data_IF_735763223003
#
_entry.id   IF_735763223003
#
_cell.length_a   1.000
_cell.length_b   1.000
_cell.length_c   1.000
_cell.angle_alpha   90.00
_cell.angle_beta   90.00
_cell.angle_gamma   90.00
#
_symmetry.space_group_name_H-M   'P 1'
#
loop_
_entity.id
_entity.type
_entity.pdbx_description
1 polymer ?
#
# COMPACT_ATOMS: atom_id res chain seq x y z
N UNK A 1 20.68 -0.29 8.46
CA UNK A 1 19.32 0.29 7.52
C UNK A 1 18.15 0.31 7.72
N UNK A 2 17.36 1.10 7.69
CA UNK A 2 15.72 0.48 8.04
C UNK A 2 15.24 -0.13 7.13
N UNK A 3 14.31 -0.96 6.91
CA UNK A 3 13.67 -1.54 6.08
C UNK A 3 14.47 -2.57 5.27
N UNK A 4 16.21 -2.85 5.61
CA UNK A 4 16.90 -4.03 4.94
C UNK A 4 16.06 -4.94 4.83
N UNK A 5 15.56 -6.07 5.86
CA UNK A 5 15.07 -7.43 6.30
C UNK A 5 13.86 -7.24 4.97
N UNK A 6 13.35 -6.58 5.02
CA UNK A 6 12.13 -6.28 4.30
C UNK A 6 12.61 -6.80 2.66
N UNK A 7 13.58 -5.53 2.74
CA UNK A 7 14.14 -5.46 1.00
C UNK A 7 14.58 -6.77 0.67
N UNK A 8 15.68 -7.59 1.24
CA UNK A 8 16.15 -9.04 1.25
C UNK A 8 15.02 -9.70 1.02
N UNK A 9 14.02 -10.04 1.53
CA UNK A 9 12.70 -10.76 1.52
C UNK A 9 11.62 -10.50 0.31
N UNK A 10 12.05 -9.27 0.04
CA UNK A 10 11.11 -8.75 -1.35
C UNK A 10 11.53 -9.31 -2.63
N UNK A 11 12.99 -8.84 -2.43
CA UNK A 11 14.06 -9.35 -3.90
C UNK A 11 13.78 -10.63 -4.13
N UNK A 12 13.91 -11.90 -3.09
CA UNK A 12 13.69 -12.98 -3.12
C UNK A 12 12.96 -13.71 -3.32
N UNK A 13 11.66 -13.21 -2.74
CA UNK A 13 10.46 -13.64 -3.50
C UNK A 13 9.81 -13.01 -3.86
N UNK A 14 10.22 -12.46 -4.77
CA UNK A 14 10.06 -11.12 -5.64
C UNK A 14 8.38 -10.39 -5.74
N UNK A 15 8.21 -9.60 -4.08
CA UNK A 15 6.83 -9.70 -4.04
C UNK A 15 6.82 -7.99 -4.63
N UNK A 16 5.39 -7.70 -4.95
CA UNK A 16 5.31 -6.21 -5.36
C UNK A 16 5.03 -5.35 -3.53
N UNK A 17 5.72 -4.38 -3.48
CA UNK A 17 5.16 -3.49 -2.07
C UNK A 17 4.55 -2.16 -2.39
N UNK A 18 3.58 -1.57 -1.45
CA UNK A 18 3.68 -0.42 -1.21
C UNK A 18 3.22 0.21 0.35
N UNK A 19 2.99 1.28 0.61
CA UNK A 19 2.84 2.29 1.94
C UNK A 19 1.59 2.23 1.57
N UNK A 20 0.28 2.15 2.69
CA UNK A 20 -1.12 3.14 2.95
C UNK A 20 -1.26 3.37 4.35
N UNK A 21 -1.68 4.75 4.37
CA UNK A 21 -1.67 5.08 5.88
C UNK A 21 -3.50 4.41 5.99
N UNK A 22 -3.62 3.76 7.08
CA UNK A 22 -5.15 3.39 7.76
C UNK A 22 -5.76 4.09 7.61
N UNK A 23 -7.47 3.81 7.77
CA UNK A 23 -8.25 4.43 8.57
C UNK A 23 -8.23 4.18 9.69
N UNK A 24 -9.43 4.96 10.12
CA UNK A 24 -9.52 4.82 12.15
C UNK A 24 -10.81 4.05 12.02
N UNK A 25 -10.99 2.57 11.37
CA UNK A 25 -11.69 1.85 11.20
C UNK A 25 -10.92 0.68 11.16
N UNK A 26 -9.68 0.55 10.86
CA UNK A 26 -8.91 -0.48 10.70
C UNK A 26 -7.68 -0.75 11.55
N UNK A 27 -7.76 -1.60 12.13
CA UNK A 27 -6.18 -1.68 12.70
C UNK A 27 -6.29 -3.75 12.55
N UNK A 28 -5.07 -3.87 11.88
CA UNK A 28 -4.01 -4.98 11.67
C UNK A 28 -2.82 -5.64 12.62
N UNK A 29 -2.80 -6.28 11.97
CA UNK A 29 -1.54 -7.20 12.72
C UNK A 29 -0.46 -7.32 11.44
N UNK A 30 0.51 -8.11 11.85
CA UNK A 30 1.78 -8.41 10.54
C UNK A 30 1.39 -9.76 10.06
N UNK A 31 1.29 -9.55 8.71
CA UNK A 31 0.46 -10.80 8.03
C UNK A 31 -0.69 -11.13 7.73
N UNK A 32 -1.67 -9.95 7.88
CA UNK A 32 -3.04 -9.91 8.31
C UNK A 32 -3.23 -9.78 6.40
N UNK A 33 -4.71 -9.83 5.88
CA UNK A 33 -5.11 -9.82 4.94
C UNK A 33 -5.73 -8.47 4.95
N UNK A 34 -5.13 -7.81 4.37
CA UNK A 34 -6.36 -6.48 3.96
C UNK A 34 -7.31 -6.19 3.21
N UNK A 35 -8.63 -5.62 3.83
CA UNK A 35 -9.15 -5.20 3.07
C UNK A 35 -9.12 -4.53 1.35
N UNK A 36 -9.86 -4.79 0.34
CA UNK A 36 -9.54 -4.06 -0.48
C UNK A 36 -10.50 -2.55 -0.55
N UNK A 37 -9.44 -1.98 -0.78
CA UNK A 37 -9.89 -0.01 -0.97
C UNK A 37 -11.62 -0.31 -2.02
N UNK A 38 -11.91 0.83 -1.34
CA UNK A 38 -12.99 1.83 -2.39
C UNK A 38 -13.12 2.63 -3.87
N UNK A 39 -13.67 2.59 -4.60
CA UNK A 39 -13.67 3.43 -6.30
C UNK A 39 -14.03 4.50 -5.37
N UNK A 40 -13.82 5.81 -6.08
CA UNK A 40 -14.31 6.61 -6.31
C UNK A 40 -15.80 7.33 -6.94
N UNK A 41 -16.42 7.40 -6.08
CA UNK A 41 -18.05 7.61 -6.72
C UNK A 41 -18.01 9.28 -7.16
N UNK A 42 -17.99 9.37 -8.60
CA UNK A 42 -17.69 10.57 -9.14
C UNK A 42 -19.27 11.34 -9.37
N UNK A 43 -20.21 11.02 -8.92
CA UNK A 43 -21.52 11.82 -8.68
C UNK A 43 -21.54 12.20 -7.67
N UNK A 44 -21.33 11.62 -6.82
CA UNK A 44 -21.37 11.92 -5.42
C UNK A 44 -20.36 12.84 -4.68
N UNK A 45 -19.14 12.69 -5.73
CA UNK A 45 -17.98 13.12 -4.55
C UNK A 45 -17.41 12.20 -3.45
N UNK A 46 -17.88 11.31 -3.41
CA UNK A 46 -17.14 10.47 -2.35
C UNK A 46 -16.47 9.10 -2.64
N UNK A 47 -16.25 8.52 -1.23
CA UNK A 47 -16.02 7.05 -1.86
C UNK A 47 -17.27 6.55 -1.73
N UNK A 48 -17.33 5.16 -2.41
CA UNK A 48 -18.23 4.06 -3.17
C UNK A 48 -18.89 3.36 -1.73
N UNK A 49 -17.79 3.57 -0.40
CA UNK A 49 -17.93 3.21 0.74
C UNK A 49 -19.29 3.54 1.49
N UNK A 50 -19.73 4.68 1.41
CA UNK A 50 -20.77 5.24 2.01
C UNK A 50 -22.06 4.94 0.47
N UNK A 51 -21.85 4.74 -0.96
CA UNK A 51 -22.59 4.68 -1.46
C UNK A 51 -23.00 3.10 -1.80
N UNK A 52 -21.76 2.65 -2.78
CA UNK A 52 -22.38 1.51 -3.78
C UNK A 52 -21.74 0.36 -3.32
N UNK A 53 -20.66 0.70 -2.57
CA UNK A 53 -19.96 -0.30 -1.98
C UNK A 53 -18.83 -1.18 -3.14
N UNK A 54 -18.69 -0.46 -4.24
CA UNK A 54 -17.76 -1.03 -5.31
C UNK A 54 -16.38 -0.54 -4.87
N UNK A 55 -15.58 -1.85 -5.30
CA UNK A 55 -14.18 -2.04 -4.61
C UNK A 55 -13.00 -2.22 -5.82
N UNK A 56 -12.04 -1.08 -5.33
CA UNK A 56 -11.44 -1.08 -6.62
C UNK A 56 -10.44 -2.69 -6.84
N UNK A 57 -11.04 -3.52 -6.57
CA UNK A 57 -10.49 -4.66 -6.94
C UNK A 57 -9.13 -5.05 -6.46
N UNK A 58 -8.55 -4.64 -5.25
CA UNK A 58 -7.12 -4.50 -4.84
C UNK A 58 -6.74 -3.33 -3.43
N UNK A 59 -6.19 -2.75 -2.91
CA UNK A 59 -5.61 -1.71 -2.01
C UNK A 59 -4.75 -1.22 -2.88
N UNK A 60 -5.37 0.51 -3.01
CA UNK A 60 -4.73 1.63 -2.97
C UNK A 60 -3.44 1.73 -1.84
N UNK A 61 -2.23 2.27 -2.75
CA UNK A 61 -1.07 2.61 -1.98
C UNK A 61 0.02 3.13 -2.47
N UNK A 62 0.74 4.12 -2.05
CA UNK A 62 1.80 4.35 -2.27
C UNK A 62 2.92 3.30 -3.03
N UNK A 63 2.82 2.97 -4.42
CA UNK A 63 3.94 2.26 -5.14
C UNK A 63 5.21 2.32 -4.46
N UNK A 64 5.82 1.23 -4.06
CA UNK A 64 7.25 1.28 -3.88
C UNK A 64 8.15 0.55 -5.18
N UNK A 65 9.08 1.35 -5.87
CA UNK A 65 9.80 0.96 -6.79
C UNK A 65 10.72 -0.44 -6.47
N UNK A 66 10.49 -1.61 -6.80
CA UNK A 66 10.90 -2.69 -6.44
C UNK A 66 12.08 -3.41 -7.68
N UNK A 67 12.24 -2.88 -8.74
CA UNK A 67 12.48 -2.93 -9.82
C UNK A 67 13.92 -2.52 -10.02
N UNK A 68 14.75 -2.79 -8.69
CA UNK A 68 16.38 -2.54 -8.18
C UNK A 68 17.03 -3.76 -8.10
N UNK A 69 18.10 -3.56 -8.10
CA UNK A 69 19.07 -4.77 -8.18
C UNK A 69 19.63 -5.04 -6.35
N UNK A 70 19.90 -4.21 -5.48
CA UNK A 70 20.27 -4.29 -4.30
C UNK A 70 19.48 -4.33 -3.35
N UNK A 71 19.19 -4.94 -2.03
CA UNK A 71 18.20 -4.42 -0.75
C UNK A 71 18.50 -3.15 0.14
N UNK A 72 19.89 -2.56 -0.24
CA UNK A 72 19.66 -1.02 -0.29
C UNK A 72 18.85 0.28 -1.00
N UNK A 73 19.00 -0.08 -1.93
CA UNK A 73 18.67 0.55 -3.55
C UNK A 73 16.80 0.48 -2.33
N UNK A 74 16.20 -0.73 -2.91
CA UNK A 74 14.80 -0.97 -2.37
C UNK A 74 14.73 -0.28 -1.12
N UNK A 75 15.66 -0.79 0.07
CA UNK A 75 15.30 -0.20 1.18
C UNK A 75 14.82 1.44 1.59
N UNK A 76 15.43 1.89 0.70
CA UNK A 76 16.02 3.02 0.31
C UNK A 76 14.59 3.56 -0.39
N UNK A 77 14.12 2.89 -1.21
CA UNK A 77 13.03 3.08 -1.85
C UNK A 77 11.42 2.94 -1.10
N UNK A 78 11.94 1.82 -0.21
CA UNK A 78 10.56 2.12 0.60
C UNK A 78 10.35 3.24 1.58
N UNK A 79 11.99 3.35 2.49
CA UNK A 79 11.90 4.67 3.07
C UNK A 79 11.09 6.07 2.14
N UNK A 80 11.36 6.20 1.31
CA UNK A 80 10.56 7.51 0.40
C UNK A 80 9.35 7.20 0.24
N UNK A 81 8.86 6.24 0.45
CA UNK A 81 7.28 5.67 -0.16
C UNK A 81 6.54 6.13 1.48
N UNK A 82 7.63 5.52 2.31
CA UNK A 82 6.57 5.89 3.96
C UNK A 82 6.93 7.44 3.83
N UNK A 83 7.55 7.77 3.39
CA UNK A 83 7.58 9.46 3.94
C UNK A 83 6.64 9.86 3.16
N UNK A 84 6.33 9.78 1.96
CA UNK A 84 5.35 10.13 1.07
C UNK A 84 4.01 9.38 1.44
N UNK A 85 3.59 8.54 2.33
CA UNK A 85 2.50 8.28 2.78
C UNK A 85 1.78 8.75 4.46
N UNK A 86 3.12 8.97 5.16
CA UNK A 86 2.82 10.07 5.70
C UNK A 86 2.43 11.39 5.94
N UNK A 87 2.52 12.26 4.54
CA UNK A 87 1.52 13.02 3.79
C UNK A 87 0.11 12.83 3.86
N UNK A 88 -0.27 12.14 3.89
CA UNK A 88 -1.88 11.75 3.13
C UNK A 88 -2.30 11.27 3.80
N UNK A 89 -2.02 10.37 4.89
CA UNK A 89 -2.30 9.59 5.99
C UNK A 89 -2.82 10.29 6.81
N UNK A 90 -4.11 9.79 7.60
CA UNK A 90 -5.01 10.09 8.54
C UNK A 90 -4.53 10.40 10.21
N UNK A 91 -4.42 11.70 10.55
CA UNK A 91 -3.44 12.15 11.74
C UNK A 91 -4.16 11.27 12.63
N UNK A 92 -3.09 10.30 13.19
CA UNK A 92 -3.09 9.62 14.53
C UNK A 92 -3.43 8.00 14.02
N UNK A 93 -3.92 7.72 12.99
CA UNK A 93 -3.68 6.11 12.12
C UNK A 93 -2.26 5.42 11.90
N UNK A 94 -1.90 4.61 12.46
CA UNK A 94 -0.82 3.89 12.19
C UNK A 94 -0.20 3.69 10.36
N UNK A 95 0.81 3.35 9.69
CA UNK A 95 1.01 3.80 8.34
C UNK A 95 1.40 1.84 8.24
N UNK A 96 1.17 1.39 7.56
CA UNK A 96 1.53 0.28 7.04
C UNK A 96 2.74 -0.24 5.86
N UNK A 97 3.51 -1.15 5.32
CA UNK A 97 3.85 -1.61 4.33
C UNK A 97 3.45 -2.90 4.17
N UNK A 98 2.53 -2.62 2.85
CA UNK A 98 1.67 -3.62 1.92
C UNK A 98 2.65 -3.94 1.08
N UNK A 99 2.69 -5.70 1.34
CA UNK A 99 3.00 -6.65 0.35
C UNK A 99 1.94 -7.49 -0.09
N UNK A 100 2.57 -7.78 -2.06
CA UNK A 100 1.72 -8.85 -2.48
C UNK A 100 1.91 -9.09 -3.94
N UNK A 101 1.35 -10.21 -4.51
CA UNK A 101 2.21 -10.65 -5.71
C UNK A 101 1.43 -10.33 -7.17
N UNK A 102 0.29 -9.63 -7.01
CA UNK A 102 0.17 -8.95 -8.44
C UNK A 102 -1.21 -7.70 -8.22
N UNK A 103 -0.27 -6.92 -8.88
CA UNK A 103 -1.79 -5.70 -8.79
C UNK A 103 -2.51 -5.57 -10.19
N UNK A 104 -4.01 -4.69 -9.66
CA UNK A 104 -4.75 -4.56 -10.57
C UNK A 104 -4.13 -3.12 -11.24
N UNK A 105 -4.56 -3.48 -12.52
CA UNK A 105 -3.88 -2.24 -13.78
C UNK A 105 -5.15 -1.56 -14.20
N UNK A 106 -6.10 -1.59 -13.79
CA UNK A 106 -7.05 -0.41 -14.15
C UNK A 106 -6.65 0.64 -14.15
N UNK A 107 -7.21 1.69 -15.17
CA UNK A 107 -6.58 3.09 -15.49
C UNK A 107 -7.14 4.14 -14.45
N UNK A 108 -7.66 3.85 -13.26
CA UNK A 108 -8.04 4.35 -12.50
C UNK A 108 -7.00 4.82 -11.25
N UNK A 109 -5.89 4.92 -11.58
CA UNK A 109 -4.65 5.48 -9.98
C UNK A 109 -4.39 6.61 -10.55
N UNK A 110 -4.30 7.28 -9.23
CA UNK A 110 -3.55 8.17 -9.14
C UNK A 110 -1.58 8.01 -9.81
N UNK A 111 -1.24 9.08 -9.70
CA UNK A 111 0.62 8.73 -10.33
C UNK A 111 1.40 9.01 -8.81
N UNK A 112 1.79 7.64 -9.17
CA UNK A 112 2.45 6.95 -8.54
C UNK A 112 1.97 6.28 -6.98
N UNK A 113 0.58 5.61 -7.27
CA UNK A 113 -0.28 4.81 -6.45
C UNK A 113 -0.25 3.75 -7.51
N UNK A 114 -0.64 2.71 -6.60
CA UNK A 114 -0.92 0.72 -7.34
C UNK A 114 -1.95 0.60 -6.56
N UNK A 115 -2.55 -0.03 -7.31
CA UNK A 115 -3.61 -1.61 -6.56
C UNK A 115 -2.94 -2.81 -6.42
N UNK A 116 -2.96 -3.39 -4.95
CA UNK A 116 -2.21 -4.70 -5.26
C UNK A 116 -3.59 -5.47 -4.38
N UNK A 117 -3.40 -6.51 -5.38
CA UNK A 117 -4.58 -7.80 -5.19
C UNK A 117 -4.44 -8.37 -3.84
N UNK A 118 -4.98 -9.25 -2.98
CA UNK A 118 -4.74 -10.09 -2.11
C UNK A 118 -3.82 -9.43 -0.99
N UNK A 119 -3.13 -8.44 -1.05
CA UNK A 119 -2.18 -7.83 0.07
C UNK A 119 -2.08 -7.90 1.32
N UNK A 120 -0.88 -8.72 1.94
CA UNK A 120 -0.92 -8.55 3.18
C UNK A 120 -0.36 -7.60 4.22
N UNK A 121 -0.49 -7.35 5.54
CA UNK A 121 0.33 -6.03 6.17
C UNK A 121 1.71 -7.05 6.27
N UNK A 122 3.13 -6.32 5.93
CA UNK A 122 4.59 -6.95 5.71
C UNK A 122 5.17 -6.06 6.97
N UNK A 123 4.55 -5.09 7.84
CA UNK A 123 5.37 -4.46 8.75
C UNK A 123 3.83 -3.35 8.90
N UNK A 124 4.40 -2.79 10.44
CA UNK A 124 3.36 -1.77 10.72
C UNK A 124 4.74 -0.91 11.08
N UNK A 125 4.43 1.09 10.86
CA UNK A 125 4.81 1.85 10.88
C UNK A 125 4.12 2.54 12.11
N UNK A 126 4.54 2.79 13.14
CA UNK A 126 4.46 3.86 14.70
C UNK A 126 5.56 5.09 14.38
#
# INVERSE_FOLDING_TARGET
MKYLDIAKETLAERYVLGVRGLRSDESYEVGDSLRDSFEWDMENDCSTYFTTGETAGGICCIGVDTDVETPEELAANIEAAVKQANIYGDNGCDTVIVAGRSVNTDYQTDDGEIRIRNAWVEAIIA
#
